data_IF_968599664940
#
_entry.id   IF_968599664940
#
_cell.length_a   1.000
_cell.length_b   1.000
_cell.length_c   1.000
_cell.angle_alpha   90.00
_cell.angle_beta   90.00
_cell.angle_gamma   90.00
#
_symmetry.space_group_name_H-M   'P 1'
#
loop_
_entity.id
_entity.type
_entity.pdbx_description
1 polymer ?
#
# COMPACT_ATOMS: atom_id res chain seq x y z
N UNK A 1 13.12 -25.89 -23.64
CA UNK A 1 12.28 -25.96 -23.17
C UNK A 1 12.19 -26.60 -21.91
N UNK A 2 12.72 -25.99 -20.80
CA UNK A 2 12.32 -26.13 -19.34
C UNK A 2 10.74 -26.45 -18.49
N UNK A 3 10.38 -27.28 -19.03
CA UNK A 3 9.06 -27.77 -18.23
C UNK A 3 9.16 -27.90 -17.11
N UNK A 4 8.46 -26.52 -16.56
CA UNK A 4 8.22 -26.23 -15.30
C UNK A 4 7.02 -27.20 -14.90
N UNK A 5 7.23 -28.37 -13.95
CA UNK A 5 5.74 -29.26 -13.35
C UNK A 5 5.21 -28.17 -12.80
N UNK A 6 3.85 -28.42 -13.41
CA UNK A 6 2.55 -27.81 -13.10
C UNK A 6 2.76 -27.84 -11.34
N UNK A 7 2.56 -26.35 -11.01
CA UNK A 7 2.72 -26.34 -9.64
C UNK A 7 1.77 -26.43 -8.79
N UNK A 8 1.36 -27.84 -8.14
CA UNK A 8 0.24 -27.91 -7.48
C UNK A 8 -0.61 -27.18 -6.80
N UNK A 9 -1.85 -26.90 -7.07
CA UNK A 9 -2.51 -25.68 -6.11
C UNK A 9 -2.26 -26.06 -4.91
N UNK A 10 -1.92 -24.40 -4.43
CA UNK A 10 -1.53 -25.17 -2.56
C UNK A 10 -3.14 -25.26 -2.12
N UNK A 11 -4.15 -24.78 -3.05
CA UNK A 11 -5.45 -25.54 -2.10
C UNK A 11 -6.70 -24.49 -3.24
N UNK A 12 -7.55 -24.94 -2.61
CA UNK A 12 -9.25 -25.00 -3.15
C UNK A 12 -9.52 -23.57 -3.40
N UNK A 13 -9.04 -22.58 -1.99
CA UNK A 13 -10.36 -21.67 -1.79
C UNK A 13 -8.93 -20.34 -1.33
N UNK A 14 -8.19 -19.66 -2.11
CA UNK A 14 -8.03 -18.27 -1.46
C UNK A 14 -8.84 -16.95 -0.74
N UNK A 15 -8.84 -16.69 0.31
CA UNK A 15 -9.82 -15.64 0.96
C UNK A 15 -8.76 -14.60 1.41
N UNK A 16 -9.02 -13.49 0.78
CA UNK A 16 -8.66 -11.73 1.23
C UNK A 16 -9.74 -11.28 1.79
N UNK A 17 -9.12 -10.85 3.44
CA UNK A 17 -10.08 -9.96 4.07
C UNK A 17 -9.68 -8.23 4.12
N UNK A 18 -10.52 -7.34 3.52
CA UNK A 18 -9.91 -5.77 3.42
C UNK A 18 -8.96 -6.08 2.30
N UNK A 19 -9.75 -6.99 1.64
CA UNK A 19 -9.19 -6.19 0.06
C UNK A 19 -8.91 -4.95 -0.48
N UNK A 20 -9.07 -3.84 0.26
CA UNK A 20 -8.80 -2.70 -0.18
C UNK A 20 -7.37 -2.19 -0.36
N UNK A 21 -6.53 -3.19 0.57
CA UNK A 21 -5.14 -2.96 0.50
C UNK A 21 -4.37 -3.77 -0.46
N UNK A 22 -4.92 -4.36 -1.59
CA UNK A 22 -4.37 -5.05 -2.83
C UNK A 22 -4.70 -3.89 -4.21
N UNK A 23 -5.44 -3.18 -4.19
CA UNK A 23 -6.00 -1.89 -4.90
C UNK A 23 -5.32 -1.33 -5.83
N UNK A 24 -3.56 -1.21 -5.61
CA UNK A 24 -2.66 -0.85 -6.28
C UNK A 24 -1.87 -1.65 -6.71
N UNK A 25 -2.08 -1.52 -8.25
CA UNK A 25 -1.34 -2.18 -8.97
C UNK A 25 0.12 -2.63 -9.12
N UNK A 26 1.08 -1.26 -8.36
CA UNK A 26 2.23 -1.37 -8.57
C UNK A 26 2.87 -1.32 -7.37
N UNK A 27 2.18 -1.65 -6.08
CA UNK A 27 2.51 -2.08 -5.12
C UNK A 27 2.79 -3.48 -5.16
N UNK A 28 3.99 -3.89 -4.11
CA UNK A 28 4.29 -5.21 -3.96
C UNK A 28 3.26 -5.80 -3.66
N UNK A 29 2.97 -5.83 -2.59
CA UNK A 29 1.59 -6.63 -2.50
C UNK A 29 0.74 -7.18 -3.09
N UNK A 30 0.27 -6.10 -3.66
CA UNK A 30 -0.17 -6.42 -5.65
C UNK A 30 0.07 -7.91 -5.96
N UNK A 31 1.60 -7.47 -6.26
CA UNK A 31 2.25 -8.69 -7.60
C UNK A 31 2.70 -9.98 -6.47
N UNK A 32 2.73 -9.73 -5.32
CA UNK A 32 2.58 -10.95 -4.59
C UNK A 32 1.52 -11.71 -4.26
N UNK A 33 0.26 -11.34 -4.16
CA UNK A 33 -1.31 -11.61 -4.04
C UNK A 33 -1.83 -12.12 -5.31
N UNK A 34 -1.32 -11.41 -6.54
CA UNK A 34 -1.15 -11.76 -8.10
C UNK A 34 -0.50 -13.31 -8.05
N UNK A 35 0.84 -13.09 -7.63
CA UNK A 35 1.27 -14.67 -7.56
C UNK A 35 0.45 -15.83 -6.83
N UNK A 36 0.21 -15.30 -5.48
CA UNK A 36 -0.73 -16.50 -4.83
C UNK A 36 -1.68 -16.83 -5.24
N UNK A 37 -2.37 -16.08 -5.93
CA UNK A 37 -3.78 -16.22 -6.96
C UNK A 37 -3.88 -17.11 -7.42
N UNK A 38 -2.65 -17.36 -8.30
CA UNK A 38 -2.07 -18.62 -9.77
C UNK A 38 -2.62 -19.91 -8.87
N UNK A 39 -1.81 -19.96 -7.51
CA UNK A 39 -1.71 -21.32 -7.02
C UNK A 39 -3.18 -21.86 -6.28
N UNK A 40 -4.36 -20.94 -6.64
CA UNK A 40 -5.67 -20.94 -6.12
C UNK A 40 -6.50 -21.32 -7.12
N UNK A 41 -7.63 -22.37 -6.95
CA UNK A 41 -8.96 -22.60 -8.09
C UNK A 41 -9.75 -21.17 -7.78
N UNK A 42 -9.94 -21.20 -6.77
CA UNK A 42 -11.29 -20.17 -6.34
C UNK A 42 -10.41 -18.94 -4.97
N UNK A 43 -11.09 -17.64 -5.62
CA UNK A 43 -10.80 -16.64 -4.72
C UNK A 43 -12.14 -15.90 -4.23
N UNK A 44 -12.15 -15.40 -2.83
CA UNK A 44 -13.22 -14.60 -1.89
C UNK A 44 -12.68 -12.95 -1.60
N UNK A 45 -13.04 -12.31 -2.42
CA UNK A 45 -12.75 -10.88 -1.37
C UNK A 45 -13.99 -10.25 -0.75
N UNK A 46 -13.54 -10.15 0.10
CA UNK A 46 -14.07 -9.23 1.78
C UNK A 46 -13.22 -7.90 1.15
N UNK A 47 -14.04 -6.78 1.10
CA UNK A 47 -14.06 -5.31 1.69
C UNK A 47 -15.31 -5.03 2.23
N UNK A 48 -14.83 -3.93 3.14
CA UNK A 48 -16.02 -2.77 3.11
C UNK A 48 -16.36 -2.04 2.38
N UNK A 49 -15.39 -1.53 1.78
CA UNK A 49 -15.68 -0.42 0.91
C UNK A 49 -15.26 -0.38 -0.28
N UNK A 50 -15.46 -1.37 -1.30
CA UNK A 50 -14.54 -1.37 -2.45
C UNK A 50 -14.35 -0.70 -3.73
N UNK A 51 -15.54 0.59 -3.85
CA UNK A 51 -15.02 1.57 -4.36
C UNK A 51 -14.55 3.16 -3.81
N UNK A 52 -13.34 3.49 -4.01
CA UNK A 52 -12.53 5.24 -3.67
C UNK A 52 -12.78 6.04 -4.74
N UNK A 53 -12.07 6.91 -4.74
CA UNK A 53 -12.42 7.97 -5.13
C UNK A 53 -12.31 7.65 -7.00
N UNK A 54 -11.17 7.27 -6.88
CA UNK A 54 -10.22 6.80 -7.84
C UNK A 54 -11.18 5.14 -8.63
N UNK A 55 -11.75 5.03 -9.50
CA UNK A 55 -11.85 3.65 -10.31
C UNK A 55 -11.27 2.31 -10.30
N UNK A 56 -9.63 2.93 -10.25
CA UNK A 56 -8.70 1.78 -10.79
C UNK A 56 -8.94 0.30 -9.68
N UNK A 57 -9.10 0.72 -8.20
CA UNK A 57 -9.26 -0.55 -7.49
C UNK A 57 -10.35 -1.58 -7.72
N UNK A 58 -11.17 -1.16 -8.41
CA UNK A 58 -11.82 -2.44 -9.61
C UNK A 58 -11.32 -3.26 -10.32
N UNK A 59 -10.43 -1.75 -11.01
CA UNK A 59 -10.19 -2.32 -12.25
C UNK A 59 -9.07 -3.48 -12.01
N UNK A 60 -8.48 -3.33 -11.30
CA UNK A 60 -7.03 -4.44 -10.55
C UNK A 60 -7.84 -5.26 -9.99
N UNK A 61 -8.79 -5.56 -9.17
CA UNK A 61 -9.53 -6.78 -8.76
C UNK A 61 -10.55 -7.37 -9.89
N UNK A 62 -10.59 -6.76 -11.30
CA UNK A 62 -11.26 -7.29 -11.96
C UNK A 62 -10.19 -7.78 -12.85
N UNK A 63 -9.54 -8.87 -13.14
CA UNK A 63 -8.08 -9.24 -13.90
C UNK A 63 -8.65 -9.27 -15.18
N UNK A 64 -7.83 -7.99 -15.95
CA UNK A 64 -7.84 -7.43 -17.49
C UNK A 64 -10.03 -7.29 -17.79
N UNK A 65 -9.82 -6.23 -18.21
CA UNK A 65 -9.80 -5.61 -19.54
C UNK A 65 -9.86 -4.13 -19.15
N UNK A 66 -9.78 -2.80 -20.27
CA UNK A 66 -10.42 -1.63 -20.59
C UNK A 66 -8.50 -1.05 -20.44
N UNK A 67 -7.88 -0.85 -21.67
CA UNK A 67 -6.73 -0.55 -21.51
C UNK A 67 -6.83 1.13 -21.41
N UNK A 68 -7.79 1.45 -21.34
CA UNK A 68 -7.98 3.40 -21.09
C UNK A 68 -9.72 3.27 -20.91
N UNK A 69 -10.12 4.43 -20.15
CA UNK A 69 -11.33 4.73 -19.80
C UNK A 69 -11.61 5.98 -19.49
N UNK A 70 -12.67 6.60 -19.03
CA UNK A 70 -12.83 7.79 -18.40
C UNK A 70 -12.34 7.12 -16.98
N UNK A 71 -11.97 7.81 -16.08
CA UNK A 71 -12.24 8.22 -14.19
C UNK A 71 -13.49 7.06 -14.15
N UNK A 72 -14.65 7.86 -14.66
CA UNK A 72 -15.48 7.31 -14.58
C UNK A 72 -16.24 6.49 -15.54
N UNK A 73 -16.99 5.60 -15.65
CA UNK A 73 -17.79 5.26 -16.83
C UNK A 73 -18.93 5.89 -16.69
N UNK A 74 -19.91 6.50 -18.14
CA UNK A 74 -20.73 7.23 -18.33
C UNK A 74 -21.80 6.97 -19.19
N UNK A 75 -22.96 7.57 -19.19
CA UNK A 75 -23.94 6.69 -19.91
C UNK A 75 -24.27 4.80 -20.08
N UNK A 76 -24.17 4.36 -21.41
CA UNK A 76 -23.93 3.11 -21.35
C UNK A 76 -23.12 2.17 -20.87
N UNK A 77 -21.95 2.93 -21.02
CA UNK A 77 -20.69 2.21 -19.98
C UNK A 77 -20.73 2.12 -18.17
N UNK A 78 -21.45 3.01 -17.76
CA UNK A 78 -22.08 2.79 -16.70
C UNK A 78 -23.15 1.73 -16.09
N UNK A 79 -23.95 1.36 -17.27
CA UNK A 79 -24.81 0.29 -17.21
C UNK A 79 -23.92 -1.11 -17.40
N UNK A 80 -23.23 -1.12 -18.20
CA UNK A 80 -22.38 -2.51 -18.57
C UNK A 80 -21.91 -2.36 -17.10
N UNK A 81 -21.13 -1.69 -16.53
CA UNK A 81 -20.44 -1.60 -15.79
C UNK A 81 -20.90 -2.10 -14.00
N UNK A 82 -22.21 -1.60 -13.97
CA UNK A 82 -23.30 -2.01 -12.82
C UNK A 82 -23.59 -3.50 -13.37
N UNK A 83 -23.75 -4.20 -14.69
CA UNK A 83 -23.94 -5.31 -15.10
C UNK A 83 -22.71 -6.42 -14.36
N UNK A 84 -21.56 -5.71 -14.30
CA UNK A 84 -20.72 -6.79 -14.21
C UNK A 84 -20.08 -6.68 -12.62
N UNK A 85 -20.47 -5.74 -11.89
CA UNK A 85 -20.42 -5.78 -10.51
C UNK A 85 -21.38 -6.76 -9.77
N UNK A 86 -23.02 -6.73 -10.82
CA UNK A 86 -23.65 -7.07 -9.82
C UNK A 86 -23.68 -8.88 -9.95
N UNK A 87 -22.43 -9.40 -11.27
CA UNK A 87 -22.15 -10.72 -11.49
C UNK A 87 -21.41 -11.38 -10.54
N UNK A 88 -20.48 -10.11 -9.98
CA UNK A 88 -18.89 -10.63 -8.93
C UNK A 88 -18.82 -10.10 -7.89
N UNK A 89 -19.77 -9.66 -7.28
CA UNK A 89 -20.04 -8.28 -6.26
C UNK A 89 -21.38 -8.80 -5.51
N UNK A 90 -21.33 -9.05 -4.28
CA UNK A 90 -22.68 -9.10 -3.14
C UNK A 90 -22.21 -7.96 -2.16
N UNK A 91 -23.54 -7.06 -2.22
CA UNK A 91 -23.16 -5.63 -1.68
C UNK A 91 -24.92 -5.75 -0.98
N UNK A 92 -24.74 -5.84 0.20
CA UNK A 92 -26.03 -5.53 1.36
C UNK A 92 -25.86 -4.07 1.61
N UNK A 93 -27.10 -3.51 0.83
CA UNK A 93 -27.20 -2.09 1.21
C UNK A 93 -27.85 -1.94 2.96
N UNK A 94 -27.44 -1.24 3.85
CA UNK A 94 -27.44 -0.59 5.56
C UNK A 94 -29.26 -0.56 5.71
N UNK A 95 -29.79 -0.33 4.47
CA UNK A 95 -31.25 -0.10 4.50
C UNK A 95 -32.09 -1.58 4.68
N UNK A 96 -31.48 -2.75 4.51
CA UNK A 96 -31.61 -4.42 5.12
C UNK A 96 -31.73 -4.09 6.56
N UNK A 97 -30.99 -3.79 7.22
CA UNK A 97 -30.40 -3.83 8.90
C UNK A 97 -30.70 -2.41 9.54
N UNK A 98 -31.24 -1.52 9.16
CA UNK A 98 -31.17 -0.21 9.72
C UNK A 98 -32.74 -0.29 10.59
N UNK A 99 -33.68 -1.27 10.24
CA UNK A 99 -34.75 -1.47 11.51
C UNK A 99 -33.75 -2.16 12.82
N UNK A 100 -33.20 -2.84 12.84
CA UNK A 100 -32.15 -3.52 13.90
C UNK A 100 -31.34 -2.33 14.87
N UNK A 101 -30.98 -0.97 13.97
CA UNK A 101 -29.78 -0.71 14.40
C UNK A 101 -30.28 1.07 15.26
N UNK A 102 -29.80 1.32 16.04
CA UNK A 102 -30.32 3.21 16.40
C UNK A 102 -29.60 3.96 15.03
N UNK A 103 -30.65 5.00 14.36
CA UNK A 103 -30.32 5.83 13.50
C UNK A 103 -28.76 6.51 14.08
N UNK A 104 -28.38 6.57 12.77
CA UNK A 104 -27.17 7.31 12.88
C UNK A 104 -27.13 8.49 12.69
N UNK A 105 -27.42 9.97 14.23
CA UNK A 105 -27.76 11.04 13.50
C UNK A 105 -26.83 11.51 13.29
N UNK A 106 -26.27 12.20 12.19
CA UNK A 106 -24.99 12.91 11.78
C UNK A 106 -24.63 14.26 12.14
N UNK A 107 -25.90 14.55 13.25
CA UNK A 107 -26.36 16.04 13.46
C UNK A 107 -25.07 17.05 14.06
N UNK A 108 -24.13 16.53 14.54
CA UNK A 108 -23.08 17.91 14.70
C UNK A 108 -21.96 17.49 14.49
N UNK A 109 -22.01 18.55 13.01
CA UNK A 109 -21.13 19.24 13.04
C UNK A 109 -19.96 20.29 14.17
N UNK A 110 -19.41 20.09 15.47
CA UNK A 110 -18.79 20.99 16.27
C UNK A 110 -17.62 21.79 15.69
N UNK A 111 -18.55 22.99 15.23
CA UNK A 111 -17.14 23.52 15.08
C UNK A 111 -16.54 24.31 16.51
N UNK A 112 -15.13 24.32 16.41
CA UNK A 112 -13.78 24.83 17.33
C UNK A 112 -13.48 25.63 16.76
N UNK A 113 -13.49 26.72 17.64
CA UNK A 113 -12.70 28.26 17.27
C UNK A 113 -10.91 27.82 17.64
N UNK A 114 -10.41 27.83 16.58
CA UNK A 114 -8.65 27.33 16.81
C UNK A 114 -7.97 28.87 16.99
N UNK A 115 -7.57 28.66 18.62
CA UNK A 115 -6.45 29.88 19.14
C UNK A 115 -6.01 30.59 17.78
N UNK A 116 -5.97 32.21 17.98
CA UNK A 116 -5.78 32.91 17.16
C UNK A 116 -3.90 33.10 17.01
N UNK A 117 -3.33 32.53 17.59
CA UNK A 117 -1.51 31.76 17.25
C UNK A 117 -1.66 31.01 16.23
N UNK A 118 -2.67 29.34 16.85
CA UNK A 118 -2.38 28.37 15.72
C UNK A 118 -3.43 28.72 14.59
N UNK A 119 -4.37 29.65 14.36
CA UNK A 119 -4.36 29.70 12.99
C UNK A 119 -3.79 30.81 12.35
N UNK A 120 -3.13 31.70 12.56
CA UNK A 120 -1.86 32.40 12.37
C UNK A 120 -1.02 31.54 11.32
N UNK A 121 -0.66 30.36 12.56
CA UNK A 121 0.50 29.27 11.98
C UNK A 121 0.04 28.50 11.10
N UNK A 122 -1.22 28.21 11.03
CA UNK A 122 -2.17 27.54 10.21
C UNK A 122 -1.84 28.10 8.69
N UNK A 123 -2.40 29.18 8.59
CA UNK A 123 -2.67 29.74 7.45
C UNK A 123 -1.49 29.93 6.89
N UNK A 124 -0.66 30.39 7.91
CA UNK A 124 0.70 30.94 6.83
C UNK A 124 1.44 29.40 6.24
N UNK A 125 1.53 27.99 6.90
CA UNK A 125 1.63 27.40 6.20
C UNK A 125 0.75 26.95 5.02
N UNK A 126 -0.36 27.39 5.05
CA UNK A 126 -1.05 26.59 3.89
C UNK A 126 -0.98 27.97 2.58
N UNK A 127 -0.28 29.39 2.92
CA UNK A 127 0.13 30.46 2.09
C UNK A 127 1.26 29.68 1.83
N UNK A 128 2.48 29.31 2.38
CA UNK A 128 3.06 28.49 1.78
C UNK A 128 3.28 27.32 0.77
N UNK A 129 2.43 26.33 0.88
CA UNK A 129 1.51 25.45 0.42
C UNK A 129 1.03 26.29 -1.36
N UNK A 130 0.20 27.07 -0.97
CA UNK A 130 -0.12 27.55 -2.65
C UNK A 130 0.84 28.36 -3.05
N UNK A 131 1.67 28.86 -2.81
CA UNK A 131 2.91 29.33 -3.06
C UNK A 131 3.63 28.45 -3.85
N UNK A 132 4.21 27.11 -3.22
CA UNK A 132 4.62 26.27 -3.93
C UNK A 132 3.76 25.54 -5.14
N UNK A 133 2.77 25.39 -5.09
CA UNK A 133 1.67 25.08 -6.09
C UNK A 133 1.47 25.99 -7.58
N UNK A 134 2.37 27.19 -7.57
CA UNK A 134 1.85 27.82 -8.30
C UNK A 134 2.25 27.37 -9.98
N UNK A 135 1.27 27.49 -10.75
CA UNK A 135 1.47 27.03 -12.52
C UNK A 135 2.77 27.66 -12.97
N UNK A 136 3.86 27.24 -13.10
CA UNK A 136 5.31 27.21 -13.44
C UNK A 136 6.09 27.07 -12.68
N UNK A 137 6.03 26.65 -11.27
CA UNK A 137 7.01 26.35 -10.36
C UNK A 137 8.13 24.96 -10.75
N UNK A 138 8.72 24.84 -10.36
CA UNK A 138 9.92 23.62 -10.77
C UNK A 138 9.90 22.64 -9.61
N UNK A 139 8.21 22.76 -9.33
CA UNK A 139 8.28 21.56 -7.78
C UNK A 139 7.15 20.53 -8.97
N UNK A 140 8.21 19.02 -8.44
CA UNK A 140 7.00 17.77 -8.95
C UNK A 140 5.68 17.78 -8.23
N UNK A 141 4.78 17.23 -8.29
CA UNK A 141 3.64 17.00 -8.02
C UNK A 141 3.31 16.76 -6.46
N UNK A 142 4.66 16.31 -6.14
CA UNK A 142 4.47 16.34 -4.74
C UNK A 142 4.66 17.66 -3.93
N UNK A 143 5.38 18.33 -4.87
CA UNK A 143 5.83 20.07 -4.07
C UNK A 143 4.84 20.99 -3.27
N UNK A 144 5.31 21.08 -1.70
CA UNK A 144 3.99 21.71 -1.17
C UNK A 144 3.07 21.23 -0.29
N UNK A 145 3.10 19.81 -0.18
CA UNK A 145 2.32 18.79 0.39
C UNK A 145 2.67 18.79 2.05
N UNK A 146 4.00 18.95 2.47
CA UNK A 146 4.38 19.30 3.98
C UNK A 146 3.82 20.31 4.25
N UNK A 147 3.49 21.15 3.67
CA UNK A 147 2.83 22.56 4.14
C UNK A 147 1.62 22.38 4.67
N UNK A 148 0.66 21.52 3.04
CA UNK A 148 -0.71 21.11 3.70
C UNK A 148 -0.51 20.01 4.84
N UNK A 149 0.46 19.36 5.24
CA UNK A 149 0.27 18.23 5.94
C UNK A 149 0.64 19.47 7.52
N UNK A 150 1.14 20.36 7.45
CA UNK A 150 1.44 21.54 8.44
C UNK A 150 0.39 22.35 8.91
N UNK A 151 -0.23 22.52 7.74
CA UNK A 151 -1.48 23.53 8.35
C UNK A 151 -2.64 22.72 8.88
N UNK A 152 -2.87 21.38 8.40
CA UNK A 152 -3.45 20.71 8.93
C UNK A 152 -3.44 20.25 10.25
N UNK A 153 -2.08 20.03 10.85
CA UNK A 153 -1.49 19.55 12.49
C UNK A 153 -1.81 20.98 13.40
N UNK A 154 -1.54 21.93 12.37
CA UNK A 154 -1.92 23.06 13.46
C UNK A 154 -3.13 23.23 13.76
N UNK A 155 -4.23 23.00 12.98
CA UNK A 155 -5.65 22.77 12.94
C UNK A 155 -6.03 21.98 14.14
N UNK A 156 -5.11 20.60 14.41
CA UNK A 156 -5.51 19.58 15.07
C UNK A 156 -4.69 20.12 16.28
N UNK A 157 -3.37 20.25 16.43
CA UNK A 157 -2.35 20.14 17.25
C UNK A 157 -1.26 20.70 17.33
N UNK A 158 -0.58 21.58 18.05
CA UNK A 158 0.24 22.39 17.88
C UNK A 158 1.12 21.50 18.12
N UNK A 159 1.42 21.04 19.17
CA UNK A 159 2.66 19.84 19.43
C UNK A 159 2.97 18.77 18.24
N UNK A 160 1.90 18.51 17.50
CA UNK A 160 2.11 17.80 16.27
C UNK A 160 2.92 18.04 15.05
N UNK A 161 3.05 19.90 15.37
CA UNK A 161 4.46 20.02 14.59
C UNK A 161 5.60 20.06 15.48
N UNK A 162 5.51 20.58 16.81
CA UNK A 162 6.55 20.80 17.48
C UNK A 162 7.20 19.62 18.28
N UNK A 163 6.46 18.50 18.21
CA UNK A 163 7.09 17.40 18.03
C UNK A 163 8.08 16.82 17.17
N UNK A 164 7.61 17.12 15.87
CA UNK A 164 8.63 16.65 14.85
C UNK A 164 10.20 17.22 14.73
N UNK A 165 9.79 18.46 15.47
CA UNK A 165 11.50 19.24 15.58
C UNK A 165 11.83 18.17 16.15
N UNK A 166 11.49 18.14 17.90
CA UNK A 166 11.81 17.28 18.40
C UNK A 166 12.51 15.82 18.10
N UNK A 167 11.59 14.95 17.23
CA UNK A 167 11.78 13.86 16.69
C UNK A 167 13.29 14.28 15.77
N UNK A 168 13.22 15.19 15.17
CA UNK A 168 14.63 15.48 14.30
C UNK A 168 15.99 15.89 15.07
N UNK A 169 15.38 16.72 16.17
CA UNK A 169 16.55 16.98 16.89
C UNK A 169 17.01 15.67 17.69
N UNK A 170 16.48 14.64 18.43
CA UNK A 170 16.41 13.52 19.02
C UNK A 170 17.34 12.43 17.68
N UNK A 171 16.59 12.40 16.85
CA UNK A 171 17.22 11.59 15.94
C UNK A 171 19.13 12.27 15.44
N UNK A 172 19.02 13.32 15.59
CA UNK A 172 20.63 14.02 15.27
C UNK A 172 21.46 13.80 16.33
N UNK A 173 21.04 13.92 17.89
CA UNK A 173 21.24 13.63 19.03
C UNK A 173 21.96 12.70 19.22
N UNK A 174 21.01 11.34 18.37
CA UNK A 174 21.36 9.82 18.41
C UNK A 174 22.51 9.71 17.85
N UNK A 175 22.61 10.39 16.45
CA UNK A 175 23.19 10.30 15.36
C UNK A 175 24.80 11.12 15.57
N UNK A 176 24.38 11.78 16.51
CA UNK A 176 25.77 12.36 17.45
C UNK A 176 26.56 11.33 18.40
N UNK A 177 25.34 10.44 19.19
CA UNK A 177 25.90 9.81 20.12
C UNK A 177 26.73 8.58 19.67
N UNK A 178 25.67 8.27 18.15
CA UNK A 178 26.52 6.64 17.62
C UNK A 178 28.10 7.33 16.73
N UNK A 179 28.50 8.64 16.41
CA UNK A 179 29.36 9.27 16.34
C UNK A 179 30.37 8.84 17.41
N UNK A 180 29.93 8.30 19.27
CA UNK A 180 30.81 8.16 19.42
C UNK A 180 30.82 6.45 19.46
N UNK A 181 30.32 5.32 19.05
CA UNK A 181 30.05 4.54 18.72
C UNK A 181 30.70 3.70 17.86
N UNK A 182 31.92 4.61 17.40
CA UNK A 182 33.01 4.17 16.71
C UNK A 182 33.72 3.59 16.79
N UNK A 183 33.32 2.27 18.11
CA UNK A 183 34.82 1.34 18.33
C UNK A 183 33.68 0.14 17.95
N UNK A 184 34.09 -0.47 17.16
CA UNK A 184 34.29 -2.28 16.75
C UNK A 184 33.27 -2.56 15.83
N UNK A 185 34.12 -2.64 14.99
CA UNK A 185 34.09 -4.09 13.75
C UNK A 185 32.64 -4.37 12.99
N UNK A 186 32.93 -3.76 11.73
CA UNK A 186 31.77 -4.33 10.68
C UNK A 186 32.04 -6.11 10.68
N UNK A 187 30.92 -6.47 10.93
CA UNK A 187 30.67 -7.70 10.86
C UNK A 187 31.03 -8.50 9.84
N UNK A 188 32.08 -8.87 9.17
CA UNK A 188 32.83 -9.49 8.22
C UNK A 188 32.48 -10.88 8.59
N UNK A 189 32.03 -11.51 9.25
CA UNK A 189 31.69 -12.79 10.50
C UNK A 189 30.44 -13.09 9.60
N UNK A 190 29.16 -11.92 9.74
CA UNK A 190 28.06 -11.56 9.08
C UNK A 190 27.87 -11.69 7.79
N UNK A 191 29.03 -11.41 6.89
CA UNK A 191 29.59 -11.47 4.96
C UNK A 191 30.12 -12.68 4.70
N UNK A 192 31.04 -13.33 5.56
CA UNK A 192 31.75 -14.52 5.47
C UNK A 192 30.40 -14.93 5.74
N UNK A 193 29.41 -15.87 6.34
CA UNK A 193 28.60 -16.86 6.86
C UNK A 193 27.87 -16.86 5.19
N UNK A 194 27.20 -15.34 4.64
CA UNK A 194 26.01 -15.39 3.38
C UNK A 194 26.92 -16.29 2.40
N UNK A 195 28.44 -15.49 2.38
CA UNK A 195 28.88 -16.27 1.34
C UNK A 195 29.65 -17.92 1.21
N UNK A 196 29.35 -18.18 2.53
CA UNK A 196 29.51 -19.73 2.39
C UNK A 196 28.34 -20.36 2.44
N UNK A 197 27.07 -19.70 3.05
CA UNK A 197 25.92 -20.63 2.45
C UNK A 197 25.51 -20.70 1.22
N UNK A 198 26.15 -19.50 0.37
CA UNK A 198 25.58 -19.30 -1.12
C UNK A 198 26.59 -20.27 -1.77
N UNK A 199 28.12 -20.91 -1.33
CA UNK A 199 28.78 -21.23 -1.93
C UNK A 199 28.23 -23.17 -1.50
N UNK A 200 27.92 -23.30 -0.10
CA UNK A 200 27.19 -24.78 -0.04
C UNK A 200 25.63 -25.16 -0.69
N UNK A 201 25.03 -24.34 -1.24
CA UNK A 201 23.66 -24.23 -1.85
C UNK A 201 24.32 -24.51 -3.47
N UNK A 202 25.12 -23.80 -3.88
CA UNK A 202 25.35 -24.25 -5.52
C UNK A 202 26.28 -25.92 -5.34
N UNK A 203 27.08 -26.01 -4.69
CA UNK A 203 27.92 -27.45 -4.30
C UNK A 203 26.66 -28.14 -4.31
N UNK A 204 25.63 -27.78 -3.37
CA UNK A 204 24.60 -29.44 -3.31
C UNK A 204 23.55 -29.11 -4.52
N UNK A 205 23.66 -28.06 -5.36
CA UNK A 205 22.77 -28.21 -6.21
C UNK A 205 23.72 -28.75 -7.76
N UNK A 206 25.09 -28.66 -7.78
CA UNK A 206 25.70 -29.17 -9.23
C UNK A 206 26.00 -30.93 -8.25
N UNK A 207 26.14 -31.70 -7.17
CA UNK A 207 26.57 -33.16 -6.36
C UNK A 207 24.87 -33.33 -6.62
N UNK A 208 23.38 -32.74 -6.80
CA UNK A 208 22.25 -33.25 -7.53
C UNK A 208 22.61 -33.36 -8.71
N UNK A 209 22.86 -32.85 -9.32
CA UNK A 209 22.70 -33.13 -10.76
C UNK A 209 23.84 -34.58 -11.32
N UNK A 210 24.83 -34.35 -10.75
CA UNK A 210 26.00 -35.45 -11.11
C UNK A 210 25.23 -37.05 -10.68
N UNK A 211 24.50 -36.79 -9.24
CA UNK A 211 23.89 -37.80 -8.32
C UNK A 211 22.73 -38.79 -10.00
N UNK A 212 22.35 -37.63 -10.42
CA UNK A 212 21.53 -38.30 -11.60
C UNK A 212 21.70 -38.24 -12.51
N UNK A 213 22.79 -37.81 -13.48
CA UNK A 213 23.44 -38.76 -14.58
C UNK A 213 24.24 -39.60 -14.53
N UNK A 214 24.02 -40.28 -13.11
CA UNK A 214 24.81 -41.88 -13.19
C UNK A 214 24.03 -42.74 -12.94
N UNK A 215 22.65 -42.24 -12.26
CA UNK A 215 21.58 -43.37 -12.67
C UNK A 215 20.78 -43.80 -13.66
N UNK A 216 21.03 -43.31 -15.01
CA UNK A 216 20.23 -43.51 -16.39
C UNK A 216 21.84 -44.01 -17.38
N UNK A 217 22.52 -44.83 -16.59
CA UNK A 217 23.55 -45.42 -17.50
C UNK A 217 23.56 -47.09 -17.06
N UNK A 218 22.53 -47.87 -16.89
CA UNK A 218 22.87 -49.28 -17.04
C UNK A 218 21.07 -49.57 -17.89
#
# INVERSE_FOLDING_TARGET
MLDQEPRRPMGEWLILDEAHAIKNRESRTYHSILTLRLQFDSCLMMTCTPLDNNFLPFQAAFLQSLPSGPDFPEGFHRERYIQMLDACSLRRPQTTIEQEFPMLDRKRIVIFALDPEDRRRSNNAYNMFKKSRKPGGRGGKLAGWKYLIQAQQYACHPMLVELKFERAALVRAMYLNEAMDTIEEGDQAATDQLVRTAARVQWAARSHQKAFDHQEGF
#
